data_IF_581901624185
#
_entry.id   IF_581901624185
#
_cell.length_a   1.000
_cell.length_b   1.000
_cell.length_c   1.000
_cell.angle_alpha   90.00
_cell.angle_beta   90.00
_cell.angle_gamma   90.00
#
_symmetry.space_group_name_H-M   'P 1'
#
loop_
_entity.id
_entity.type
_entity.pdbx_description
1 polymer ?
#
# COMPACT_ATOMS: atom_id res chain seq x y z
N UNK A 1 21.01 -22.82 -13.40
CA UNK A 1 20.73 -21.10 -14.15
C UNK A 1 19.37 -20.25 -13.86
N UNK A 2 19.58 -19.44 -12.96
CA UNK A 2 18.51 -18.85 -12.71
C UNK A 2 18.85 -17.83 -13.43
N UNK A 3 18.02 -17.71 -14.88
CA UNK A 3 18.03 -16.62 -15.51
C UNK A 3 17.67 -15.26 -14.60
N UNK A 4 18.54 -14.13 -14.86
CA UNK A 4 18.53 -13.04 -13.96
C UNK A 4 16.99 -12.20 -14.62
N UNK A 5 15.99 -12.45 -13.33
CA UNK A 5 14.86 -11.76 -13.35
C UNK A 5 14.92 -10.23 -14.23
N UNK A 6 13.83 -10.05 -14.67
CA UNK A 6 14.52 -8.11 -15.18
C UNK A 6 14.05 -7.36 -13.63
N UNK A 7 14.65 -6.14 -13.90
CA UNK A 7 14.63 -4.96 -13.00
C UNK A 7 12.95 -4.73 -13.03
N UNK A 8 12.16 -4.55 -11.81
CA UNK A 8 11.15 -4.09 -11.55
C UNK A 8 11.22 -2.85 -12.19
N UNK A 9 9.78 -2.58 -12.95
CA UNK A 9 9.88 -1.12 -13.30
C UNK A 9 9.16 -0.39 -11.99
N UNK A 10 8.70 -0.71 -10.99
CA UNK A 10 7.91 0.23 -9.91
C UNK A 10 9.37 0.09 -9.12
N UNK A 11 9.38 1.70 -8.56
CA UNK A 11 10.20 1.82 -7.38
C UNK A 11 9.63 1.56 -5.77
N UNK A 12 9.93 0.46 -5.66
CA UNK A 12 8.99 0.18 -4.25
C UNK A 12 9.97 0.92 -2.75
N UNK A 13 11.11 1.24 -3.22
CA UNK A 13 11.76 2.22 -1.66
C UNK A 13 10.98 3.27 -1.70
N UNK A 14 10.07 3.85 -2.45
CA UNK A 14 9.70 5.18 -2.26
C UNK A 14 7.63 5.45 -1.53
N UNK A 15 7.67 3.76 -1.59
CA UNK A 15 5.99 3.11 -1.41
C UNK A 15 6.07 3.84 -0.05
N UNK A 16 4.29 3.97 0.05
CA UNK A 16 4.24 4.10 1.34
C UNK A 16 4.15 2.90 2.61
N UNK A 17 5.02 2.55 3.30
CA UNK A 17 5.36 1.42 4.18
C UNK A 17 3.86 1.46 5.50
N UNK A 18 3.93 2.89 5.70
CA UNK A 18 2.77 3.05 6.53
C UNK A 18 1.47 2.00 7.17
N UNK A 19 0.88 1.88 5.21
CA UNK A 19 -0.06 1.15 5.18
C UNK A 19 -0.22 -0.70 5.52
N UNK A 20 1.27 -0.77 5.94
CA UNK A 20 1.35 -2.39 6.79
C UNK A 20 1.65 -2.33 8.01
N UNK A 21 2.39 -1.60 8.40
CA UNK A 21 3.30 -1.29 9.74
C UNK A 21 2.77 -0.80 10.03
N UNK A 22 1.56 -0.04 10.50
CA UNK A 22 0.49 0.49 11.22
C UNK A 22 -0.36 -0.67 11.89
N UNK A 23 -0.68 -1.98 11.06
CA UNK A 23 -1.69 -2.24 11.43
C UNK A 23 -1.08 -3.62 12.00
N UNK A 24 0.02 -4.63 10.91
CA UNK A 24 0.65 -5.62 11.39
C UNK A 24 1.94 -5.10 12.24
N UNK A 25 1.47 -5.51 13.04
CA UNK A 25 2.37 -5.67 14.88
C UNK A 25 3.01 -6.53 15.12
N UNK A 26 4.10 -6.67 15.56
CA UNK A 26 4.68 -7.85 16.33
C UNK A 26 4.12 -7.83 18.08
N UNK A 27 4.17 -8.65 18.82
CA UNK A 27 5.02 -10.19 18.04
C UNK A 27 4.20 -11.11 17.81
N UNK A 28 2.47 -11.36 17.84
CA UNK A 28 1.77 -11.80 17.60
C UNK A 28 1.66 -11.95 16.24
N UNK A 29 1.73 -11.27 15.51
CA UNK A 29 1.71 -10.46 13.83
C UNK A 29 0.20 -11.27 13.71
N UNK A 30 -0.81 -10.54 14.19
CA UNK A 30 -2.58 -10.95 14.05
C UNK A 30 -2.47 -11.50 12.31
N UNK A 31 -3.11 -12.48 11.96
CA UNK A 31 -2.84 -12.92 10.57
C UNK A 31 -4.31 -11.86 9.27
N UNK A 32 -5.22 -11.74 10.64
CA UNK A 32 -6.09 -11.14 9.96
C UNK A 32 -5.81 -9.33 9.45
N UNK A 33 -4.94 -8.61 10.58
CA UNK A 33 -4.93 -7.48 10.04
C UNK A 33 -3.45 -8.20 9.47
N UNK A 34 -2.52 -8.63 9.13
CA UNK A 34 -1.40 -8.54 8.92
C UNK A 34 -1.36 -9.00 7.28
N UNK A 35 -2.87 -9.40 6.94
CA UNK A 35 -3.45 -10.05 5.70
C UNK A 35 -4.07 -9.18 4.60
N UNK A 36 -4.90 -8.59 5.52
CA UNK A 36 -5.41 -7.13 5.23
C UNK A 36 -4.75 -6.14 5.06
N UNK A 37 -3.62 -5.82 5.54
CA UNK A 37 -2.82 -4.57 5.04
C UNK A 37 -1.59 -5.16 4.25
N UNK A 38 -1.50 -6.39 3.99
CA UNK A 38 -0.58 -6.45 2.84
C UNK A 38 -1.41 -6.71 1.59
N UNK A 39 -2.74 -6.76 1.46
CA UNK A 39 -3.85 -6.33 0.46
C UNK A 39 -4.01 -5.39 0.18
N UNK A 40 -4.28 -4.30 0.91
CA UNK A 40 -3.94 -2.75 0.64
C UNK A 40 -3.18 -2.19 0.48
N UNK A 41 -1.51 -2.83 0.53
CA UNK A 41 -0.66 -2.21 0.09
C UNK A 41 -0.23 -3.02 -1.36
N UNK A 42 -0.23 -4.32 -2.08
CA UNK A 42 0.04 -5.15 -2.97
C UNK A 42 -0.82 -5.16 -3.75
N UNK A 43 -2.07 -5.06 -3.59
CA UNK A 43 -3.53 -4.87 -4.91
C UNK A 43 -3.38 -3.92 -5.77
N UNK A 44 -2.42 -2.61 -5.67
CA UNK A 44 -2.33 -1.34 -6.71
C UNK A 44 -1.79 -2.34 -7.30
N UNK A 45 -0.45 -2.84 -6.99
CA UNK A 45 0.74 -3.28 -7.69
C UNK A 45 0.81 -4.53 -8.47
N UNK A 46 -0.48 -5.69 -8.65
CA UNK A 46 -0.83 -6.95 -9.13
C UNK A 46 0.02 -7.27 -10.32
N UNK A 47 -0.06 -5.65 -11.01
CA UNK A 47 0.37 -6.58 -12.77
C UNK A 47 1.57 -6.25 -12.81
N UNK A 48 2.53 -5.72 -11.43
CA UNK A 48 3.93 -6.09 -12.04
C UNK A 48 4.71 -7.54 -10.52
N UNK A 49 3.99 -7.49 -10.10
CA UNK A 49 4.23 -8.24 -8.97
C UNK A 49 3.67 -10.18 -9.09
N UNK A 50 3.28 -9.85 -9.66
CA UNK A 50 2.61 -11.54 -10.59
C UNK A 50 3.11 -11.80 -11.55
N UNK A 51 4.13 -10.52 -11.86
CA UNK A 51 4.85 -11.06 -13.68
C UNK A 51 6.29 -12.10 -13.08
N UNK A 52 6.32 -13.23 -13.05
CA UNK A 52 7.36 -13.85 -12.43
C UNK A 52 8.87 -13.95 -13.60
N UNK A 53 8.89 -13.05 -14.55
CA UNK A 53 9.88 -12.47 -15.52
C UNK A 53 10.78 -11.66 -14.70
N UNK A 54 9.81 -10.98 -13.60
CA UNK A 54 10.55 -10.02 -13.05
C UNK A 54 11.25 -10.21 -11.66
N UNK A 55 11.81 -9.42 -11.08
CA UNK A 55 12.23 -9.13 -9.41
C UNK A 55 11.32 -8.45 -8.45
N UNK A 56 10.01 -7.60 -9.10
CA UNK A 56 9.36 -7.05 -8.60
C UNK A 56 8.71 -8.19 -7.07
N UNK A 57 7.98 -9.00 -7.32
CA UNK A 57 7.43 -9.21 -5.92
C UNK A 57 9.16 -9.39 -4.73
N UNK A 58 10.18 -10.14 -5.13
CA UNK A 58 11.24 -10.05 -4.61
C UNK A 58 11.77 -8.74 -4.00
N UNK A 59 11.56 -7.79 -4.35
CA UNK A 59 12.11 -6.35 -4.50
C UNK A 59 10.67 -5.76 -3.53
N UNK A 60 9.74 -5.95 -3.59
CA UNK A 60 8.84 -5.85 -2.73
C UNK A 60 8.47 -6.14 -1.09
N UNK A 61 8.80 -7.26 -1.26
CA UNK A 61 8.89 -8.03 -0.24
C UNK A 61 10.12 -7.89 0.81
N UNK A 62 11.28 -7.86 -0.02
CA UNK A 62 12.52 -6.99 0.76
C UNK A 62 12.62 -6.01 1.52
N UNK A 63 11.88 -4.90 0.83
CA UNK A 63 11.63 -3.81 1.47
C UNK A 63 10.44 -3.67 2.51
N UNK A 64 9.38 -4.79 2.52
CA UNK A 64 8.39 -4.65 2.92
C UNK A 64 9.07 -5.31 4.96
N UNK A 65 9.71 -6.22 4.04
CA UNK A 65 10.73 -6.92 5.61
C UNK A 65 11.78 -5.57 6.00
N UNK A 66 12.05 -4.85 5.35
CA UNK A 66 13.02 -3.79 5.57
C UNK A 66 12.49 -3.24 6.59
N UNK A 67 11.17 -2.30 6.48
CA UNK A 67 10.96 -1.13 6.90
C UNK A 67 9.80 -1.66 8.22
N UNK A 68 9.22 -3.10 7.67
CA UNK A 68 8.53 -3.61 9.07
C UNK A 68 8.83 -4.08 9.98
N UNK A 69 10.60 -4.81 9.72
CA UNK A 69 11.51 -5.58 10.75
C UNK A 69 10.51 -7.10 10.99
N UNK A 70 9.82 -7.22 9.99
CA UNK A 70 8.99 -8.59 9.39
C UNK A 70 10.28 -9.66 9.17
N UNK A 71 9.92 -10.56 10.27
CA UNK A 71 10.93 -12.28 10.09
C UNK A 71 10.23 -12.72 8.54
N UNK A 72 11.29 -13.04 8.34
CA UNK A 72 11.34 -14.06 6.91
C UNK A 72 10.48 -14.77 6.78
N UNK A 73 9.15 -15.14 5.14
CA UNK A 73 8.16 -15.47 5.10
C UNK A 73 7.09 -15.21 5.93
N UNK A 74 6.96 -14.32 6.79
CA UNK A 74 5.89 -13.99 7.62
C UNK A 74 4.61 -14.06 6.94
N UNK A 75 4.65 -13.28 5.94
CA UNK A 75 3.27 -13.29 4.94
C UNK A 75 3.19 -14.35 3.82
N UNK A 76 4.25 -14.79 3.37
CA UNK A 76 4.22 -16.28 2.61
C UNK A 76 3.07 -17.36 3.67
N UNK A 77 3.67 -17.45 5.04
CA UNK A 77 3.28 -18.75 5.47
C UNK A 77 1.11 -18.35 6.18
N UNK A 78 1.55 -17.32 6.28
CA UNK A 78 0.40 -16.82 7.38
C UNK A 78 -0.97 -16.62 6.11
N UNK A 79 -0.86 -15.92 5.47
CA UNK A 79 -1.67 -15.31 4.01
C UNK A 79 -1.74 -15.87 2.93
N UNK A 80 -3.04 -17.04 2.55
CA UNK A 80 -3.17 -17.56 2.15
C UNK A 80 -4.64 -17.70 2.12
N UNK A 81 -5.69 -17.36 1.09
CA UNK A 81 -6.59 -17.16 0.63
C UNK A 81 -7.35 -18.32 -0.74
N UNK A 82 -6.22 -18.69 -1.14
CA UNK A 82 -6.21 -20.10 -2.04
C UNK A 82 -4.77 -20.53 -2.62
N UNK A 83 -5.02 -21.26 -3.60
CA UNK A 83 -4.05 -21.49 -4.43
C UNK A 83 -3.35 -20.75 -5.17
N UNK A 84 -3.58 -19.31 -5.74
CA UNK A 84 -2.69 -18.25 -6.06
C UNK A 84 -2.59 -17.10 -5.14
N UNK A 85 -2.40 -17.64 -3.68
CA UNK A 85 -2.43 -16.42 -2.85
C UNK A 85 -3.18 -15.56 -2.45
N UNK A 86 -3.32 -14.38 -1.95
CA UNK A 86 -4.09 -13.06 -1.63
C UNK A 86 -5.03 -13.21 -3.13
N UNK A 87 -6.62 -12.74 -3.00
CA UNK A 87 -7.10 -12.44 -3.75
C UNK A 87 -7.48 -10.99 -3.37
N UNK A 88 -7.15 -10.21 -4.69
CA UNK A 88 -6.93 -8.47 -5.13
C UNK A 88 -8.62 -8.24 -5.63
N UNK A 89 -9.28 -7.33 -5.01
CA UNK A 89 -11.08 -7.09 -5.41
C UNK A 89 -10.19 -6.30 -7.45
N UNK A 90 -10.93 -7.31 -8.05
CA UNK A 90 -10.80 -6.67 -9.72
C UNK A 90 -10.94 -5.53 -9.93
N UNK A 91 -11.88 -4.64 -9.17
CA UNK A 91 -11.77 -2.94 -9.43
C UNK A 91 -10.80 -1.99 -9.02
N UNK A 92 -9.60 -3.07 -8.13
CA UNK A 92 -8.54 -2.26 -8.00
C UNK A 92 -7.21 -0.89 -8.65
N UNK A 93 -7.33 0.13 -8.60
CA UNK A 93 -6.61 0.91 -9.83
C UNK A 93 -4.88 0.45 -9.08
N UNK A 94 -4.55 0.32 -10.65
CA UNK A 94 -3.35 -0.23 -10.74
C UNK A 94 -2.06 1.02 -10.69
N UNK A 95 -1.71 0.96 -9.89
CA UNK A 95 -0.70 2.29 -9.98
C UNK A 95 0.72 1.88 -10.91
N UNK A 96 1.23 3.12 -11.77
CA UNK A 96 2.14 3.01 -12.71
C UNK A 96 3.59 3.27 -12.01
N UNK A 97 4.35 2.94 -12.83
CA UNK A 97 5.67 3.40 -12.73
C UNK A 97 5.89 5.04 -12.46
N UNK A 98 6.66 5.44 -11.19
CA UNK A 98 6.53 6.66 -10.74
C UNK A 98 5.68 7.07 -10.05
N UNK A 99 4.14 6.63 -9.81
CA UNK A 99 3.63 7.33 -8.87
C UNK A 99 2.93 6.92 -7.74
N UNK A 100 4.03 6.05 -7.11
CA UNK A 100 4.41 4.97 -6.17
C UNK A 100 4.00 5.63 -4.64
N UNK A 101 3.86 6.84 -4.84
CA UNK A 101 3.91 7.85 -3.19
C UNK A 101 2.22 7.82 -3.61
N UNK A 102 1.13 7.94 -4.30
CA UNK A 102 0.31 8.74 -4.43
C UNK A 102 -0.80 7.45 -4.21
N UNK A 103 -0.60 6.47 -3.22
CA UNK A 103 -2.05 6.24 -2.96
C UNK A 103 -2.44 5.66 -1.39
N UNK A 104 -3.01 6.92 -1.68
CA UNK A 104 -4.46 7.31 -0.69
C UNK A 104 -5.72 8.11 -1.52
N UNK A 105 -6.43 6.91 -1.77
CA UNK A 105 -7.76 6.78 -1.90
C UNK A 105 -8.74 5.87 -2.12
N UNK A 106 -8.99 5.18 -1.00
CA UNK A 106 -10.47 4.18 -0.97
C UNK A 106 -11.09 4.96 -0.11
N UNK A 107 -12.44 5.64 -0.59
CA UNK A 107 -13.47 5.85 -0.27
C UNK A 107 -14.91 5.42 -1.66
N UNK A 108 -15.61 5.16 -1.69
CA UNK A 108 -17.03 4.93 -2.68
C UNK A 108 -17.89 5.97 -2.45
N UNK A 109 -18.78 6.04 -3.63
CA UNK A 109 -19.83 6.55 -4.00
C UNK A 109 -20.61 7.40 -3.34
N UNK A 110 -20.72 8.35 -4.03
CA UNK A 110 -21.46 9.53 -3.79
C UNK A 110 -21.60 11.02 -4.90
N UNK A 111 -23.01 10.77 -5.73
CA UNK A 111 -22.69 11.52 -6.97
C UNK A 111 -23.56 13.00 -6.02
N UNK A 112 -22.73 14.62 -5.54
CA UNK A 112 -23.29 15.76 -6.44
C UNK A 112 -22.32 16.92 -6.20
N UNK A 113 -22.64 17.59 -7.49
CA UNK A 113 -21.57 18.85 -7.30
C UNK A 113 -22.06 19.85 -6.45
N UNK A 114 -21.71 20.77 -5.88
CA UNK A 114 -22.48 22.07 -5.70
C UNK A 114 -21.10 23.19 -4.80
N UNK A 115 -20.52 24.03 -5.37
CA UNK A 115 -19.94 25.26 -5.35
C UNK A 115 -19.43 25.78 -4.01
N UNK A 116 -18.60 26.43 -4.36
CA UNK A 116 -17.50 27.45 -3.51
C UNK A 116 -18.79 28.42 -2.78
N UNK A 117 -18.30 29.05 -1.39
CA UNK A 117 -17.33 30.60 -2.14
C UNK A 117 -16.98 30.82 -0.03
N UNK A 118 -15.61 31.31 -0.03
CA UNK A 118 -15.36 32.68 0.50
C UNK A 118 -15.29 32.81 1.98
N UNK A 119 -13.68 32.90 2.59
CA UNK A 119 -13.12 33.68 3.48
C UNK A 119 -13.80 34.36 4.38
N UNK A 120 -13.86 34.32 5.48
CA UNK A 120 -13.36 36.09 6.07
C UNK A 120 -12.34 35.37 7.14
N UNK A 121 -11.72 35.70 7.89
CA UNK A 121 -11.04 35.38 9.46
C UNK A 121 -10.60 37.12 9.47
N UNK A 122 -11.85 37.15 11.00
CA UNK A 122 -11.10 38.19 11.63
C UNK A 122 -11.05 38.22 13.17
N UNK A 123 -10.06 38.16 13.67
CA UNK A 123 -9.46 37.62 15.35
C UNK A 123 -8.47 38.88 15.27
N UNK A 124 -8.56 40.52 15.51
CA UNK A 124 -8.02 41.40 15.66
C UNK A 124 -8.77 42.13 16.27
N UNK A 125 -8.56 42.37 17.59
CA UNK A 125 -8.61 43.72 18.32
C UNK A 125 -10.09 43.55 19.67
N UNK A 126 -9.71 43.70 21.01
CA UNK A 126 -10.12 44.08 21.96
C UNK A 126 -9.21 43.55 23.04
N UNK A 127 -8.25 44.50 22.76
CA UNK A 127 -7.72 45.99 23.52
C UNK A 127 -8.06 46.16 25.05
N UNK A 128 -7.42 45.83 26.15
CA UNK A 128 -7.21 46.54 27.43
C UNK A 128 -8.30 47.36 27.86
N UNK A 129 -8.76 47.00 28.79
CA UNK A 129 -9.13 48.35 29.91
C UNK A 129 -9.41 47.48 31.28
#
# INVERSE_FOLDING_TARGET
MEHAKKDCPVNFEEANYTVITSQCKGPLYPPTLCCEALKDFACPYTTYINDVQTSCAATMFSYINLYGKYPPGLFANTCKEGANGLACPEDTPQVKPGEEKASSSAAAGGVVPLLAIAAVSAFLMLITS
#
